data_IF_941991856588
#
_entry.id   IF_941991856588
#
_cell.length_a   1.000
_cell.length_b   1.000
_cell.length_c   1.000
_cell.angle_alpha   90.00
_cell.angle_beta   90.00
_cell.angle_gamma   90.00
#
_symmetry.space_group_name_H-M   'P 1'
#
loop_
_entity.id
_entity.type
_entity.pdbx_description
1 polymer ?
#
# COMPACT_ATOMS: atom_id res chain seq x y z
N UNK A 1 -27.43 -19.57 19.79
CA UNK A 1 -26.87 -18.82 20.99
C UNK A 1 -27.21 -17.77 21.25
N UNK A 2 -26.92 -17.57 22.67
CA UNK A 2 -27.28 -16.79 24.00
C UNK A 2 -26.98 -15.62 23.33
N UNK A 3 -27.67 -14.00 24.04
CA UNK A 3 -27.37 -12.91 23.87
C UNK A 3 -26.43 -12.77 24.42
N UNK A 4 -25.52 -12.87 25.33
CA UNK A 4 -24.10 -12.10 25.74
C UNK A 4 -23.09 -12.64 24.70
N UNK A 5 -23.44 -14.09 24.41
CA UNK A 5 -22.38 -14.82 23.69
C UNK A 5 -21.90 -14.16 22.89
N UNK A 6 -23.52 -14.22 21.86
CA UNK A 6 -23.42 -13.14 20.17
C UNK A 6 -22.48 -11.58 20.62
N UNK A 7 -23.20 -11.14 21.47
CA UNK A 7 -22.30 -9.57 21.69
C UNK A 7 -20.86 -9.78 22.03
N UNK A 8 -20.41 -11.32 22.68
CA UNK A 8 -18.53 -11.32 23.01
C UNK A 8 -18.42 -11.10 21.88
N UNK A 9 -19.00 -12.26 20.39
CA UNK A 9 -18.71 -12.76 19.71
C UNK A 9 -18.50 -11.33 18.48
N UNK A 10 -19.73 -10.06 18.69
CA UNK A 10 -19.60 -8.90 17.91
C UNK A 10 -18.68 -7.94 18.33
N UNK A 11 -17.97 -7.81 20.01
CA UNK A 11 -17.20 -7.40 19.92
C UNK A 11 -15.84 -7.66 19.87
N UNK A 12 -15.47 -8.68 19.92
CA UNK A 12 -14.14 -9.64 19.10
C UNK A 12 -14.09 -9.20 18.00
N UNK A 13 -15.27 -9.43 16.89
CA UNK A 13 -15.37 -9.17 15.42
C UNK A 13 -14.98 -7.51 15.37
N UNK A 14 -15.84 -6.86 16.29
CA UNK A 14 -15.30 -5.17 15.51
C UNK A 14 -13.57 -5.19 16.24
N UNK A 15 -13.67 -6.02 16.98
CA UNK A 15 -11.84 -5.89 17.62
C UNK A 15 -10.92 -6.49 17.16
N UNK A 16 -11.25 -7.10 16.46
CA UNK A 16 -10.20 -7.69 15.26
C UNK A 16 -10.57 -7.10 13.88
N UNK A 17 -11.51 -6.44 13.49
CA UNK A 17 -11.57 -5.90 12.01
C UNK A 17 -11.72 -4.48 12.15
N UNK A 18 -12.21 -3.89 13.54
CA UNK A 18 -12.24 -2.49 13.66
C UNK A 18 -13.24 -1.78 13.18
N UNK A 19 -13.76 -2.12 12.18
CA UNK A 19 -14.96 -1.76 11.96
C UNK A 19 -15.72 -3.02 10.90
N UNK A 20 -17.49 -3.08 11.54
CA UNK A 20 -17.76 -4.06 10.71
C UNK A 20 -19.20 -3.76 10.23
N UNK A 21 -20.04 -4.31 8.81
CA UNK A 21 -20.99 -3.87 8.71
C UNK A 21 -22.26 -4.77 9.50
N UNK A 22 -23.38 -4.29 9.51
CA UNK A 22 -24.80 -4.76 10.20
C UNK A 22 -24.72 -6.31 9.58
N UNK A 23 -24.18 -6.20 8.01
CA UNK A 23 -24.72 -7.69 7.50
C UNK A 23 -23.67 -8.53 7.60
N UNK A 24 -22.34 -8.11 7.85
CA UNK A 24 -21.52 -9.09 8.13
C UNK A 24 -21.85 -9.57 9.49
N UNK A 25 -21.54 -8.72 10.31
CA UNK A 25 -21.91 -9.30 11.93
C UNK A 25 -23.36 -10.16 11.92
N UNK A 26 -24.48 -10.11 11.16
CA UNK A 26 -25.57 -10.61 10.82
C UNK A 26 -25.33 -12.34 10.26
N UNK A 27 -24.03 -12.19 9.26
CA UNK A 27 -23.70 -13.89 8.70
C UNK A 27 -22.51 -14.36 9.53
N UNK A 28 -21.96 -13.56 10.32
CA UNK A 28 -21.39 -14.27 11.22
C UNK A 28 -21.63 -14.94 12.65
N UNK A 29 -22.67 -13.84 12.93
CA UNK A 29 -23.54 -14.81 14.39
C UNK A 29 -25.01 -15.52 13.91
N UNK A 30 -25.28 -15.63 12.76
CA UNK A 30 -26.20 -16.35 12.00
C UNK A 30 -27.60 -15.99 12.65
N UNK A 31 -27.63 -14.16 12.33
CA UNK A 31 -29.14 -13.98 12.77
C UNK A 31 -29.35 -12.97 12.33
N UNK A 32 -30.43 -12.30 12.46
CA UNK A 32 -31.15 -11.32 11.32
C UNK A 32 -29.98 -9.74 11.87
N UNK A 33 -30.32 -8.79 11.08
CA UNK A 33 -29.77 -7.48 10.78
C UNK A 33 -30.22 -6.79 11.54
N UNK A 34 -31.62 -7.39 12.20
CA UNK A 34 -32.62 -6.52 13.13
C UNK A 34 -32.05 -6.82 14.59
N UNK A 35 -31.70 -8.10 14.48
CA UNK A 35 -31.27 -8.57 16.16
C UNK A 35 -29.80 -7.88 16.07
N UNK A 36 -29.08 -8.13 15.14
CA UNK A 36 -27.48 -7.66 15.31
C UNK A 36 -27.50 -5.79 15.52
N UNK A 37 -28.66 -5.37 15.14
CA UNK A 37 -28.36 -3.99 15.45
C UNK A 37 -28.80 -3.73 16.83
N UNK A 38 -29.38 -4.71 17.22
CA UNK A 38 -30.29 -4.75 19.19
C UNK A 38 -29.25 -5.00 19.72
N UNK A 39 -28.63 -5.87 19.13
CA UNK A 39 -26.91 -6.27 20.18
C UNK A 39 -26.23 -4.99 19.84
N UNK A 40 -25.37 -4.35 19.31
CA UNK A 40 -24.64 -3.42 19.09
C UNK A 40 -25.36 -2.11 19.58
N UNK A 41 -26.78 -1.82 19.73
CA UNK A 41 -27.17 -0.86 20.41
C UNK A 41 -27.17 -1.62 22.31
N UNK A 42 -26.93 -2.30 22.44
CA UNK A 42 -26.75 -2.89 23.93
C UNK A 42 -25.22 -2.42 24.41
N UNK A 43 -24.27 -2.85 23.53
CA UNK A 43 -22.88 -2.43 23.03
C UNK A 43 -22.78 -1.47 23.22
N UNK A 44 -23.37 -0.49 22.79
CA UNK A 44 -22.55 0.94 22.92
C UNK A 44 -23.63 1.87 23.97
N UNK A 45 -24.59 1.25 24.30
CA UNK A 45 -25.34 1.59 25.84
C UNK A 45 -24.07 1.31 26.95
N UNK A 46 -23.33 0.58 26.49
CA UNK A 46 -22.05 0.10 27.53
C UNK A 46 -20.79 0.60 27.14
N UNK A 47 -20.91 1.59 26.11
CA UNK A 47 -19.79 2.20 25.74
C UNK A 47 -18.49 1.37 24.74
N UNK A 48 -19.43 0.04 24.49
CA UNK A 48 -17.80 -0.50 24.51
C UNK A 48 -17.63 -1.31 22.57
N UNK A 49 -19.00 0.03 21.71
CA UNK A 49 -19.14 0.03 20.34
C UNK A 49 -19.70 1.50 20.25
N UNK A 50 -19.23 2.04 19.09
CA UNK A 50 -20.07 2.88 18.21
C UNK A 50 -20.54 3.01 17.00
N UNK A 51 -21.62 3.14 16.76
CA UNK A 51 -23.01 3.28 15.48
C UNK A 51 -22.17 4.15 14.39
N UNK A 52 -21.53 3.30 13.35
CA UNK A 52 -21.52 4.47 12.43
C UNK A 52 -22.61 4.16 11.00
N UNK A 53 -22.81 4.76 10.13
CA UNK A 53 -23.95 4.23 9.47
C UNK A 53 -24.02 3.06 8.30
N UNK A 54 -24.57 1.92 9.12
CA UNK A 54 -24.66 1.07 8.40
C UNK A 54 -23.90 -0.18 9.47
N UNK A 55 -23.40 -0.10 10.66
CA UNK A 55 -22.34 -0.49 11.05
C UNK A 55 -21.57 -0.49 12.41
N UNK A 56 -20.70 -1.11 13.19
CA UNK A 56 -20.24 -0.57 14.03
C UNK A 56 -18.74 -0.68 14.47
N UNK A 57 -18.23 -0.09 15.34
CA UNK A 57 -16.92 0.52 15.01
C UNK A 57 -16.10 0.57 16.85
N UNK A 58 -15.23 0.48 17.17
CA UNK A 58 -15.01 0.95 18.50
C UNK A 58 -15.04 1.99 18.94
N UNK A 59 -15.42 2.64 20.32
CA UNK A 59 -15.55 3.78 20.83
C UNK A 59 -14.34 4.53 20.48
N UNK A 60 -14.38 5.90 20.74
CA UNK A 60 -13.00 7.15 20.82
C UNK A 60 -11.68 6.68 20.34
N UNK A 61 -11.90 6.60 18.75
CA UNK A 61 -10.36 6.63 17.67
C UNK A 61 -10.23 6.71 16.65
N UNK A 62 -9.23 6.65 15.52
CA UNK A 62 -9.16 6.74 14.38
C UNK A 62 -9.88 5.51 13.77
N UNK A 63 -10.61 5.38 12.93
CA UNK A 63 -11.20 4.91 11.80
C UNK A 63 -10.46 3.37 11.72
N UNK A 64 -10.80 2.34 12.50
CA UNK A 64 -9.62 1.11 12.19
C UNK A 64 -10.17 0.62 10.63
N UNK A 65 -9.66 0.09 9.51
CA UNK A 65 -9.34 -0.26 8.46
C UNK A 65 -11.20 -1.30 8.33
N UNK A 66 -11.86 -0.92 7.91
CA UNK A 66 -13.21 -1.77 7.10
C UNK A 66 -12.11 -2.80 6.10
N UNK A 67 -12.43 -4.25 6.49
CA UNK A 67 -12.42 -5.45 5.56
C UNK A 67 -12.58 -5.21 4.29
N UNK A 68 -11.70 -6.10 3.77
CA UNK A 68 -11.88 -6.02 2.23
C UNK A 68 -13.28 -6.30 1.52
N UNK A 69 -14.22 -7.74 2.34
CA UNK A 69 -15.51 -7.80 1.64
C UNK A 69 -16.30 -6.69 1.64
N UNK A 70 -16.36 -5.84 2.64
CA UNK A 70 -16.82 -4.37 3.17
C UNK A 70 -16.71 -2.91 2.18
N UNK A 71 -15.41 -3.46 1.50
CA UNK A 71 -14.73 -2.22 1.00
C UNK A 71 -14.66 -2.55 -0.68
N UNK A 72 -14.90 -4.06 -0.85
CA UNK A 72 -15.39 -4.34 -2.07
C UNK A 72 -16.36 -4.00 -2.63
N UNK A 73 -17.66 -3.95 -1.93
CA UNK A 73 -19.14 -3.44 -2.71
C UNK A 73 -19.47 -2.26 -2.03
N UNK A 74 -18.59 -1.50 -1.88
CA UNK A 74 -18.70 0.46 -1.32
C UNK A 74 -18.03 0.95 -2.95
N UNK A 75 -18.49 1.94 -3.28
CA UNK A 75 -18.15 2.88 -4.62
C UNK A 75 -17.84 1.93 -5.58
N UNK A 76 -18.31 0.54 -5.74
CA UNK A 76 -17.61 0.16 -7.10
C UNK A 76 -17.67 0.63 -8.54
N UNK A 77 -19.00 1.80 -8.92
CA UNK A 77 -19.00 2.33 -10.60
C UNK A 77 -17.72 3.19 -9.85
N UNK A 78 -17.70 4.12 -9.05
CA UNK A 78 -16.25 5.47 -8.82
C UNK A 78 -14.93 4.75 -8.78
N UNK A 79 -14.98 3.33 -8.66
CA UNK A 79 -13.19 2.91 -8.13
C UNK A 79 -13.41 2.26 -9.79
N UNK A 80 -14.19 2.05 -10.55
CA UNK A 80 -14.39 1.42 -11.64
C UNK A 80 -13.94 2.41 -12.64
N UNK A 81 -14.73 3.90 -12.60
CA UNK A 81 -14.05 4.86 -13.42
C UNK A 81 -12.72 5.52 -12.81
N UNK A 82 -12.18 5.36 -11.75
CA UNK A 82 -11.28 5.91 -11.46
C UNK A 82 -10.25 5.26 -12.11
N UNK A 83 -10.07 3.58 -12.00
CA UNK A 83 -9.16 2.44 -12.33
C UNK A 83 -9.12 2.31 -13.84
N UNK A 84 -10.07 3.18 -14.63
CA UNK A 84 -9.86 3.38 -16.15
C UNK A 84 -9.13 4.55 -16.31
N UNK A 85 -9.50 5.55 -15.86
CA UNK A 85 -8.75 6.87 -15.61
C UNK A 85 -7.10 6.36 -15.67
N UNK A 86 -6.99 5.64 -14.44
CA UNK A 86 -5.50 5.49 -13.87
C UNK A 86 -4.96 4.55 -14.79
N UNK A 87 -5.57 3.32 -15.88
CA UNK A 87 -4.85 2.80 -16.70
C UNK A 87 -4.41 3.68 -17.56
N UNK A 88 -5.18 4.34 -18.07
CA UNK A 88 -4.52 5.38 -19.46
C UNK A 88 -3.05 6.17 -18.68
N UNK A 89 -2.83 6.31 -17.79
CA UNK A 89 -1.57 6.58 -17.27
C UNK A 89 -0.20 5.65 -17.48
N UNK A 90 -0.94 4.59 -18.24
CA UNK A 90 0.10 3.14 -17.95
C UNK A 90 0.91 2.96 -19.61
N UNK A 91 2.19 2.97 -19.31
CA UNK A 91 2.53 2.78 -21.12
C UNK A 91 2.86 1.26 -21.20
N UNK A 92 2.94 0.75 -22.35
CA UNK A 92 3.73 -0.33 -22.68
C UNK A 92 5.18 -0.61 -22.43
N UNK A 93 5.55 -1.72 -21.48
CA UNK A 93 6.91 -1.88 -21.13
C UNK A 93 7.38 -1.16 -20.16
N UNK A 94 6.63 -0.72 -19.26
CA UNK A 94 6.43 0.13 -17.99
C UNK A 94 6.69 -0.92 -16.88
N UNK A 95 7.65 -0.51 -16.10
CA UNK A 95 7.72 -1.16 -14.52
C UNK A 95 7.03 -0.16 -13.46
N UNK A 96 5.98 -0.58 -13.07
CA UNK A 96 5.18 0.20 -12.37
C UNK A 96 5.27 -0.60 -11.01
N UNK A 97 4.56 -0.09 -9.87
CA UNK A 97 4.59 -0.28 -8.30
C UNK A 97 3.13 -0.46 -8.14
N UNK A 98 2.10 -1.07 -7.85
CA UNK A 98 0.64 -1.29 -7.11
C UNK A 98 0.29 -1.81 -6.29
N UNK A 99 0.08 -0.65 -4.97
CA UNK A 99 -0.47 -1.02 -3.54
C UNK A 99 -1.66 -1.80 -3.50
N UNK A 100 -1.65 -2.47 -2.07
CA UNK A 100 -3.11 -2.86 -2.15
C UNK A 100 -4.48 -1.60 -1.79
N UNK A 101 -5.73 -2.30 -2.12
CA UNK A 101 -6.51 -1.67 -1.97
C UNK A 101 -7.52 -2.30 -3.24
N UNK A 102 -8.86 -2.28 -2.71
CA UNK A 102 -9.79 -2.61 -4.34
C UNK A 102 -10.00 -2.13 -5.14
N UNK A 103 -9.76 0.02 -4.86
CA UNK A 103 -9.42 0.75 -6.17
C UNK A 103 -8.23 0.41 -7.42
N UNK A 104 -7.03 -0.14 -6.50
CA UNK A 104 -5.84 -0.89 -6.71
C UNK A 104 -6.02 -1.83 -7.26
N UNK A 105 -6.71 -3.44 -7.11
CA UNK A 105 -7.29 -4.20 -7.74
C UNK A 105 -8.25 -3.70 -9.07
N UNK A 106 -9.19 -3.24 -9.26
CA UNK A 106 -9.79 -2.85 -10.06
C UNK A 106 -9.05 -2.24 -11.65
N UNK A 107 -7.80 -1.02 -10.73
CA UNK A 107 -6.79 -0.98 -12.02
C UNK A 107 -5.79 -2.11 -12.61
N UNK A 108 -5.77 -2.81 -11.88
CA UNK A 108 -5.05 -4.05 -12.09
C UNK A 108 -5.63 -5.06 -13.13
N UNK A 109 -7.07 -5.49 -12.99
CA UNK A 109 -7.57 -6.09 -13.89
C UNK A 109 -7.72 -5.03 -15.23
N UNK A 110 -7.51 -4.30 -15.24
CA UNK A 110 -7.34 -3.08 -17.06
C UNK A 110 -5.93 -3.33 -17.41
N UNK A 111 -4.99 -3.47 -16.70
CA UNK A 111 -4.20 -3.54 -16.95
C UNK A 111 -2.86 -4.52 -17.21
N UNK A 112 -4.18 -5.70 -17.22
CA UNK A 112 -3.78 -7.00 -17.56
C UNK A 112 -3.70 -7.18 -19.18
N UNK A 113 -4.07 -6.05 -19.96
CA UNK A 113 -4.41 -5.84 -20.85
C UNK A 113 -3.42 -5.03 -21.64
N UNK A 114 -2.26 -4.18 -20.91
CA UNK A 114 -1.49 -3.66 -21.25
C UNK A 114 -0.07 -4.60 -21.50
N UNK A 115 0.11 -4.91 -22.98
CA UNK A 115 1.46 -6.04 -22.89
C UNK A 115 2.67 -5.45 -22.33
N UNK A 116 3.89 -5.97 -22.05
CA UNK A 116 4.67 -5.83 -21.76
C UNK A 116 5.41 -5.09 -20.49
N UNK A 117 4.11 -4.91 -19.23
CA UNK A 117 4.04 -4.62 -17.96
C UNK A 117 5.31 -5.65 -16.90
N UNK A 118 5.87 -4.77 -16.37
CA UNK A 118 6.17 -5.85 -15.36
C UNK A 118 5.47 -4.49 -13.75
N UNK A 119 4.26 -5.43 -13.10
CA UNK A 119 3.97 -5.03 -12.22
C UNK A 119 4.54 -5.48 -10.87
N UNK A 120 4.89 -4.57 -9.65
CA UNK A 120 5.43 -4.83 -8.64
C UNK A 120 4.22 -4.79 -7.24
N UNK A 121 3.56 -5.45 -6.83
CA UNK A 121 2.59 -5.74 -5.84
C UNK A 121 3.31 -6.35 -4.65
N UNK A 122 2.47 -5.14 -3.22
CA UNK A 122 2.88 -6.34 -2.00
C UNK A 122 0.79 -6.75 -2.16
N UNK A 123 -0.10 -6.73 -3.06
CA UNK A 123 -1.33 -6.82 -2.81
C UNK A 123 -1.47 -8.86 -3.57
N UNK A 124 -2.10 -9.31 -2.75
CA UNK A 124 -2.53 -10.69 -3.42
C UNK A 124 -3.55 -10.84 -4.45
N UNK A 125 -4.56 -9.63 -4.54
CA UNK A 125 -5.66 -9.23 -4.79
C UNK A 125 -5.14 -8.38 -6.46
N UNK A 126 -4.01 -7.67 -6.14
CA UNK A 126 -3.32 -7.34 -7.73
C UNK A 126 -2.55 -8.07 -8.23
N UNK A 127 -2.16 -9.31 -8.05
CA UNK A 127 -1.60 -10.24 -8.24
C UNK A 127 -2.69 -11.33 -8.59
N UNK A 128 -3.60 -11.66 -7.83
CA UNK A 128 -4.58 -12.38 -8.51
C UNK A 128 -5.66 -11.51 -10.27
N UNK A 129 -5.76 -10.93 -10.02
CA UNK A 129 -6.17 -9.83 -10.55
C UNK A 129 -5.48 -10.19 -12.62
N UNK A 130 -4.03 -10.25 -12.14
CA UNK A 130 -2.96 -10.40 -13.37
C UNK A 130 -2.58 -11.76 -13.33
N UNK A 131 -2.96 -12.80 -12.55
CA UNK A 131 -2.59 -14.47 -12.83
C UNK A 131 -2.53 -14.70 -14.05
N UNK A 132 -3.79 -14.27 -14.57
CA UNK A 132 -3.44 -14.77 -15.96
C UNK A 132 -3.61 -13.78 -17.29
N UNK A 133 -2.84 -12.70 -17.05
CA UNK A 133 -2.34 -11.89 -17.95
C UNK A 133 -1.12 -12.38 -18.59
N UNK A 134 -0.78 -13.10 -19.71
CA UNK A 134 0.39 -13.82 -19.86
C UNK A 134 1.50 -12.53 -20.96
N UNK A 135 0.87 -11.66 -20.53
CA UNK A 135 2.29 -10.22 -21.06
C UNK A 135 2.20 -9.63 -20.49
N UNK A 136 1.89 -9.72 -19.01
CA UNK A 136 2.39 -8.80 -17.97
C UNK A 136 3.45 -9.52 -16.74
N UNK A 137 4.58 -9.27 -16.38
CA UNK A 137 5.18 -10.01 -15.37
C UNK A 137 5.32 -9.06 -13.99
N UNK A 138 4.67 -10.23 -13.33
CA UNK A 138 3.68 -9.85 -11.81
C UNK A 138 5.01 -10.04 -10.87
N UNK A 139 5.53 -9.07 -9.81
CA UNK A 139 6.65 -9.26 -9.25
C UNK A 139 5.61 -8.87 -7.56
N UNK A 140 5.45 -9.93 -6.88
CA UNK A 140 5.17 -9.89 -5.58
C UNK A 140 6.31 -9.67 -4.34
N UNK A 141 5.68 -9.05 -4.05
CA UNK A 141 6.54 -8.14 -2.23
C UNK A 141 6.51 -9.60 -1.11
N UNK A 142 7.77 -10.02 -0.71
CA UNK A 142 7.72 -10.72 0.40
C UNK A 142 6.75 -10.75 1.15
N UNK A 143 7.26 -11.44 2.61
CA UNK A 143 6.41 -11.09 3.53
C UNK A 143 5.48 -11.52 4.39
N UNK A 144 4.78 -11.46 5.35
CA UNK A 144 3.45 -11.55 6.21
C UNK A 144 2.38 -11.28 5.31
N UNK A 145 0.98 -12.29 4.89
CA UNK A 145 0.11 -12.07 4.69
C UNK A 145 -1.16 -11.28 5.50
N UNK A 146 -1.61 -10.07 5.54
CA UNK A 146 -2.34 -9.57 6.03
C UNK A 146 -4.25 -9.66 5.75
N UNK A 147 -4.70 -10.98 6.17
CA UNK A 147 -6.20 -10.75 6.06
C UNK A 147 -6.99 -9.98 5.72
N UNK A 148 -6.73 -9.19 6.50
CA UNK A 148 -8.03 -7.81 6.40
C UNK A 148 -8.24 -7.29 5.28
N UNK A 149 -6.94 -7.06 4.62
CA UNK A 149 -6.90 -6.39 3.47
C UNK A 149 -6.53 -6.93 2.09
N UNK A 150 -5.88 -8.37 2.36
CA UNK A 150 -4.93 -9.20 1.77
C UNK A 150 -3.42 -8.42 1.03
N UNK A 151 -2.94 -7.54 1.95
CA UNK A 151 -1.84 -7.12 1.90
C UNK A 151 -0.57 -7.60 2.03
N UNK A 152 0.63 -7.87 1.46
CA UNK A 152 1.67 -8.31 2.00
C UNK A 152 2.74 -7.20 3.12
N UNK A 153 2.82 -7.40 4.28
CA UNK A 153 3.58 -6.57 5.39
C UNK A 153 4.72 -7.16 5.81
N UNK A 154 5.27 -6.08 6.66
CA UNK A 154 6.78 -6.23 7.41
C UNK A 154 8.06 -6.48 6.64
N UNK A 155 8.97 -6.56 7.39
CA UNK A 155 10.47 -6.04 7.06
C UNK A 155 10.93 -6.98 5.55
N UNK A 156 10.20 -8.22 5.67
CA UNK A 156 10.25 -8.87 4.09
C UNK A 156 9.76 -8.39 3.07
N UNK A 157 8.76 -7.88 3.28
CA UNK A 157 8.07 -7.04 2.32
C UNK A 157 9.36 -5.81 1.72
N UNK A 158 9.46 -5.00 2.54
CA UNK A 158 9.64 -4.00 2.86
C UNK A 158 11.67 -4.05 2.20
N UNK A 159 11.99 -4.96 2.15
CA UNK A 159 13.34 -5.19 2.30
C UNK A 159 13.05 -5.74 0.47
N UNK A 160 12.30 -6.08 0.07
CA UNK A 160 12.09 -6.74 -1.49
C UNK A 160 11.66 -5.47 -2.45
N UNK A 161 11.46 -4.19 -1.71
CA UNK A 161 11.26 -3.07 -2.44
C UNK A 161 12.39 -2.36 -2.52
N UNK A 162 13.57 -2.47 -1.33
CA UNK A 162 14.90 -1.80 -1.45
C UNK A 162 15.73 -1.81 -3.01
N UNK A 163 16.60 -1.23 -3.48
CA UNK A 163 16.82 -0.92 -4.57
C UNK A 163 16.12 -0.89 -6.14
N UNK A 164 14.82 -1.00 -5.41
CA UNK A 164 14.10 -1.25 -6.66
C UNK A 164 14.03 0.24 -7.46
N UNK A 165 13.67 0.61 -8.64
CA UNK A 165 13.30 1.49 -9.66
C UNK A 165 12.23 1.40 -10.63
N UNK A 166 11.09 2.43 -9.87
CA UNK A 166 9.62 2.19 -11.38
C UNK A 166 9.27 3.61 -11.57
N UNK A 167 8.80 3.73 -12.44
CA UNK A 167 8.25 4.81 -13.42
C UNK A 167 7.14 5.65 -12.30
N UNK A 168 6.31 4.47 -11.65
CA UNK A 168 5.18 4.84 -11.49
C UNK A 168 4.60 3.85 -9.95
N UNK A 169 3.93 5.00 -8.92
CA UNK A 169 3.52 3.88 -8.10
C UNK A 169 2.12 4.51 -7.55
N UNK A 170 1.23 3.27 -8.08
CA UNK A 170 -0.25 3.85 -8.00
C UNK A 170 -0.83 3.40 -6.51
N UNK A 171 -0.87 4.18 -5.70
CA UNK A 171 -1.39 3.95 -4.31
C UNK A 171 -3.32 4.15 -4.06
N UNK A 172 -3.54 3.32 -2.99
CA UNK A 172 -4.68 4.05 -2.55
C UNK A 172 -4.77 3.60 -0.08
N UNK A 173 -5.63 4.79 -0.23
CA UNK A 173 -5.55 4.55 1.44
C UNK A 173 -6.82 4.53 1.93
N UNK A 174 -7.34 4.48 3.17
CA UNK A 174 -8.06 4.91 3.73
C UNK A 174 -8.97 6.35 4.25
N UNK A 175 -7.60 7.66 3.89
CA UNK A 175 -8.52 8.88 4.15
C UNK A 175 -6.94 9.35 3.21
N UNK A 176 -7.91 10.96 2.50
CA UNK A 176 -6.38 11.60 1.97
C UNK A 176 -6.95 13.19 2.37
N UNK A 177 -6.08 13.93 2.72
CA UNK A 177 -6.45 15.27 3.27
C UNK A 177 -5.32 16.20 2.35
N UNK A 178 -5.74 17.47 2.13
CA UNK A 178 -4.39 18.18 1.81
C UNK A 178 -3.47 18.57 2.68
N UNK A 179 -3.52 18.50 3.99
CA UNK A 179 -2.38 18.49 5.22
C UNK A 179 -1.52 17.94 5.48
N UNK A 180 -2.01 16.54 5.28
CA UNK A 180 -1.50 14.99 5.91
C UNK A 180 -1.46 14.34 4.50
N UNK A 181 -1.93 14.07 3.64
CA UNK A 181 -1.76 13.65 2.33
C UNK A 181 -2.89 12.06 2.87
N UNK A 182 -2.32 10.63 2.03
CA UNK A 182 -2.64 9.62 2.19
C UNK A 182 -2.67 9.16 3.25
N UNK A 183 -3.51 8.59 3.82
CA UNK A 183 -3.24 7.66 5.38
C UNK A 183 -4.26 6.40 5.28
N UNK A 184 -3.64 5.70 5.96
CA UNK A 184 -3.92 4.33 6.56
C UNK A 184 -4.04 4.32 7.86
N UNK A 185 -4.76 3.21 8.56
CA UNK A 185 -5.46 2.88 10.25
C UNK A 185 -4.32 2.04 10.41
N UNK A 186 -3.65 1.70 9.71
CA UNK A 186 -2.28 0.67 9.77
C UNK A 186 -1.07 0.33 9.96
N UNK A 187 0.00 0.54 10.61
CA UNK A 187 1.34 0.96 11.20
C UNK A 187 2.01 0.18 9.60
N UNK A 188 1.52 -0.88 9.76
CA UNK A 188 2.11 -2.05 9.06
C UNK A 188 2.40 -1.97 7.65
N UNK A 189 0.91 -1.47 7.20
CA UNK A 189 0.47 -0.73 5.86
C UNK A 189 1.49 0.42 5.48
N UNK A 190 1.22 1.17 6.06
CA UNK A 190 1.89 2.70 6.10
C UNK A 190 3.44 2.60 5.77
N UNK A 191 3.88 1.28 6.63
CA UNK A 191 5.52 1.13 6.57
C UNK A 191 5.88 0.88 5.15
N UNK A 192 4.82 -0.84 4.06
CA UNK A 192 5.28 -1.23 3.15
C UNK A 192 5.19 0.16 2.16
N UNK A 193 3.57 1.02 1.80
CA UNK A 193 3.06 2.16 1.38
C UNK A 193 4.46 3.08 1.12
N UNK A 194 4.93 3.45 2.08
CA UNK A 194 6.30 4.11 2.46
C UNK A 194 7.60 3.31 1.44
N UNK A 195 7.35 2.02 1.40
CA UNK A 195 8.69 1.63 0.94
C UNK A 195 8.14 1.52 -0.88
N UNK A 196 7.15 1.55 -1.30
CA UNK A 196 6.51 1.60 -2.66
C UNK A 196 6.26 3.04 -3.09
N UNK A 197 6.24 4.00 -2.14
CA UNK A 197 6.27 5.01 -2.65
C UNK A 197 8.26 5.54 -2.78
N UNK A 198 8.69 5.21 -1.95
CA UNK A 198 10.57 5.39 -2.20
C UNK A 198 11.07 4.91 -3.37
N UNK A 199 10.32 3.52 -3.85
CA UNK A 199 10.97 2.78 -5.33
C UNK A 199 10.31 3.82 -6.31
N UNK A 200 9.28 4.77 -6.98
CA UNK A 200 8.94 5.17 -7.44
C UNK A 200 9.22 6.54 -7.98
N UNK A 201 9.52 7.11 -9.76
CA UNK A 201 9.60 8.21 -9.50
C UNK A 201 8.58 9.04 -9.81
N UNK A 202 6.92 9.08 -10.13
CA UNK A 202 6.05 9.24 -9.59
C UNK A 202 4.73 8.79 -8.85
N UNK A 203 4.14 9.69 -8.16
CA UNK A 203 3.33 8.88 -6.89
C UNK A 203 1.85 9.06 -7.55
N UNK A 204 1.09 8.41 -7.96
CA UNK A 204 -0.85 8.69 -8.40
C UNK A 204 -1.20 7.94 -6.73
N UNK A 205 -2.07 8.56 -6.85
CA UNK A 205 -2.89 8.36 -5.82
C UNK A 205 -4.53 7.95 -6.09
N UNK A 206 -5.16 6.90 -5.94
CA UNK A 206 -6.32 6.41 -6.44
C UNK A 206 -7.49 6.47 -5.20
N UNK A 207 -8.10 7.79 -5.09
CA UNK A 207 -8.94 7.89 -3.79
C UNK A 207 -10.34 8.29 -4.34
N UNK A 208 -11.59 7.74 -3.86
CA UNK A 208 -13.17 8.11 -4.23
C UNK A 208 -13.22 9.06 -3.63
N UNK A 209 -14.47 9.97 -3.71
CA UNK A 209 -14.77 11.40 -2.62
C UNK A 209 -15.07 10.83 -1.51
N UNK A 210 -15.57 9.66 -1.14
CA UNK A 210 -15.59 9.11 0.74
C UNK A 210 -13.89 9.21 0.89
N UNK A 211 -12.94 9.31 0.51
CA UNK A 211 -11.61 9.43 1.49
C UNK A 211 -11.37 10.73 1.47
N UNK A 212 -11.96 11.78 0.69
CA UNK A 212 -11.60 13.35 0.61
C UNK A 212 -11.89 13.41 2.11
N UNK A 213 -10.98 14.37 2.70
CA UNK A 213 -11.09 15.12 3.85
C UNK A 213 -11.43 13.77 5.06
N UNK A 214 -11.28 12.77 4.64
CA UNK A 214 -10.65 11.35 6.58
C UNK A 214 -9.38 12.07 6.22
N UNK A 215 -9.22 12.15 7.80
CA UNK A 215 -7.85 11.27 8.40
C UNK A 215 -7.77 10.01 9.14
N UNK A 216 -7.13 9.22 9.22
CA UNK A 216 -6.45 8.07 9.78
C UNK A 216 -5.03 8.09 10.32
N UNK A 217 -5.28 7.27 10.90
CA UNK A 217 -3.96 7.25 12.53
C UNK A 217 -2.53 7.19 11.86
N UNK A 218 -1.77 6.28 10.32
CA UNK A 218 -1.14 6.34 10.10
C UNK A 218 -0.69 7.24 8.68
N UNK A 219 0.21 7.87 8.66
CA UNK A 219 0.31 8.84 7.30
C UNK A 219 1.18 8.09 5.99
N UNK A 220 0.69 7.68 4.81
CA UNK A 220 1.69 6.78 3.94
C UNK A 220 2.53 7.44 3.33
N UNK A 221 1.55 8.83 2.70
CA UNK A 221 2.06 9.39 1.42
C UNK A 221 1.68 11.00 1.84
N UNK A 222 2.93 11.64 2.36
CA UNK A 222 3.17 13.17 2.49
C UNK A 222 2.34 13.66 1.30
N UNK A 223 1.97 14.76 1.23
CA UNK A 223 1.00 15.75 0.03
C UNK A 223 1.64 16.01 -0.79
N UNK A 224 3.33 16.40 -0.30
CA UNK A 224 4.36 17.13 -1.08
C UNK A 224 4.95 15.86 -2.10
N UNK A 225 4.77 15.02 -2.10
CA UNK A 225 5.54 13.46 -2.56
C UNK A 225 4.46 13.33 -3.89
N UNK A 226 2.77 13.72 -3.68
CA UNK A 226 1.72 13.16 -4.25
C UNK A 226 1.71 13.99 -5.95
N UNK A 227 2.64 13.05 -6.91
CA UNK A 227 2.35 13.75 -8.16
C UNK A 227 0.81 14.14 -8.78
N UNK A 228 0.18 13.14 -8.68
CA UNK A 228 -1.01 12.95 -9.44
C UNK A 228 -1.99 12.24 -8.33
N UNK A 229 -3.26 12.98 -8.30
CA UNK A 229 -4.70 12.13 -7.46
C UNK A 229 -5.75 11.84 -9.00
N UNK A 230 -6.30 10.51 -8.85
CA UNK A 230 -7.03 10.31 -9.53
C UNK A 230 -8.21 9.96 -8.76
N UNK A 231 -9.46 10.38 -9.05
CA UNK A 231 -10.93 10.35 -8.39
C UNK A 231 -12.09 10.44 -8.93
N UNK A 232 -13.03 9.98 -8.87
CA UNK A 232 -14.64 10.28 -9.07
C UNK A 232 -15.08 11.56 -8.69
N UNK A 233 -16.25 11.80 -9.84
CA UNK A 233 -16.27 12.96 -9.26
C UNK A 233 -17.40 12.96 -8.14
N UNK A 234 -17.28 13.80 -7.26
CA UNK A 234 -17.68 13.49 -5.80
C UNK A 234 -19.62 14.25 -6.00
N UNK A 235 -20.16 13.83 -5.51
CA UNK A 235 -21.26 14.67 -5.54
C UNK A 235 -21.69 15.44 -4.78
N UNK A 236 -22.44 16.44 -5.70
CA UNK A 236 -22.40 18.23 -5.34
C UNK A 236 -22.85 18.57 -4.59
N UNK A 237 -23.34 17.64 -3.49
CA UNK A 237 -23.66 18.07 -2.24
C UNK A 237 -22.47 17.66 -0.95
N UNK A 238 -21.31 17.64 -1.39
CA UNK A 238 -19.80 17.08 -1.12
C UNK A 238 -19.03 18.42 -0.43
N UNK A 239 -19.53 19.13 -0.14
CA UNK A 239 -18.46 20.58 0.11
C UNK A 239 -17.18 20.25 0.73
N UNK A 240 -16.42 19.26 1.23
CA UNK A 240 -15.85 18.26 2.07
C UNK A 240 -14.91 18.15 1.09
N UNK A 241 -15.28 17.22 0.08
CA UNK A 241 -14.59 16.54 -1.00
C UNK A 241 -14.41 17.75 -1.87
N UNK A 242 -15.28 18.79 -2.02
CA UNK A 242 -14.67 19.68 -3.29
C UNK A 242 -13.67 20.70 -2.75
N UNK A 243 -13.60 21.17 -0.91
CA UNK A 243 -12.55 21.70 -0.41
C UNK A 243 -11.61 20.93 -0.78
N UNK A 244 -11.51 19.67 0.06
CA UNK A 244 -10.13 19.19 -0.36
C UNK A 244 -9.13 19.12 -2.03
N UNK A 245 -10.21 18.48 -2.60
CA UNK A 245 -9.86 18.46 -3.87
C UNK A 245 -9.13 20.27 -4.25
N UNK A 246 -9.70 21.18 -4.10
CA UNK A 246 -8.96 22.82 -4.06
C UNK A 246 -7.59 22.61 -3.34
N UNK A 247 -7.98 22.57 -2.10
CA UNK A 247 -6.59 22.31 -0.89
C UNK A 247 -5.42 21.51 -2.13
N UNK A 248 -5.71 20.27 -2.33
CA UNK A 248 -4.74 19.50 -3.03
C UNK A 248 -4.05 20.23 -4.05
N UNK A 249 -4.79 20.80 -5.23
CA UNK A 249 -4.52 21.17 -6.15
C UNK A 249 -3.45 22.64 -5.94
N UNK A 250 -3.82 23.13 -5.01
CA UNK A 250 -3.23 24.76 -4.79
C UNK A 250 -2.20 24.19 -3.99
N UNK A 251 -1.71 22.67 -3.61
CA UNK A 251 0.10 22.15 -3.59
C UNK A 251 0.96 21.55 -4.56
N UNK A 252 -0.32 21.90 -5.54
CA UNK A 252 0.30 21.08 -6.98
C UNK A 252 0.21 19.88 -7.24
N UNK A 253 -0.86 19.33 -6.38
CA UNK A 253 -1.32 18.16 -6.67
C UNK A 253 -2.14 17.69 -8.35
N UNK A 254 -1.56 17.07 -9.32
CA UNK A 254 -2.32 17.06 -10.82
C UNK A 254 -3.81 16.59 -10.18
N UNK A 255 -5.12 17.13 -10.54
CA UNK A 255 -6.23 16.45 -10.00
C UNK A 255 -6.62 15.57 -11.50
N UNK A 256 -7.46 14.39 -11.54
CA UNK A 256 -7.90 14.10 -12.40
C UNK A 256 -9.43 13.38 -11.88
N UNK A 257 -10.28 13.36 -12.54
CA UNK A 257 -11.75 13.15 -12.24
C UNK A 257 -12.65 12.41 -13.07
N UNK A 258 -13.11 11.33 -12.47
CA UNK A 258 -13.71 10.14 -13.28
C UNK A 258 -15.46 10.63 -13.90
N UNK A 259 -15.64 11.46 -14.77
CA UNK A 259 -16.68 11.47 -15.37
C UNK A 259 -16.62 13.29 -15.62
N UNK A 260 -15.69 14.06 -15.61
CA UNK A 260 -15.82 15.47 -16.11
C UNK A 260 -15.87 14.94 -17.75
N UNK A 261 -16.17 15.43 -18.77
CA UNK A 261 -15.69 15.79 -20.25
C UNK A 261 -14.65 16.41 -20.16
N UNK A 262 -13.41 15.30 -20.90
CA UNK A 262 -12.47 15.77 -21.64
C UNK A 262 -12.93 16.86 -22.52
N UNK A 263 -12.61 18.31 -22.35
CA UNK A 263 -12.73 19.09 -23.42
C UNK A 263 -11.01 18.54 -24.34
N UNK A 264 -11.27 18.85 -25.30
CA UNK A 264 -9.81 18.26 -26.40
C UNK A 264 -9.01 19.51 -25.69
N UNK A 265 -7.77 18.37 -25.18
CA UNK A 265 -6.74 19.24 -24.75
C UNK A 265 -5.98 19.10 -26.20
N UNK A 266 -5.87 20.13 -26.56
CA UNK A 266 -5.10 20.48 -28.20
C UNK A 266 -3.81 19.79 -28.04
N UNK A 267 -3.73 18.69 -28.84
CA UNK A 267 -1.99 18.58 -28.78
C UNK A 267 -1.14 19.17 -29.41
N UNK A 268 -0.19 20.02 -28.41
CA UNK A 268 0.98 20.36 -29.05
C UNK A 268 1.31 20.37 -30.05
N UNK A 269 1.54 20.87 -31.07
CA UNK A 269 1.62 20.69 -32.60
C UNK A 269 3.09 20.26 -32.72
N UNK A 270 3.94 19.41 -33.81
CA UNK A 270 5.21 19.22 -34.18
C UNK A 270 5.89 20.36 -34.41
N UNK A 271 6.56 21.51 -33.74
CA UNK A 271 7.47 22.19 -33.55
C UNK A 271 8.78 21.47 -33.20
N UNK A 272 9.45 21.21 -34.47
CA UNK A 272 11.11 20.79 -34.88
C UNK A 272 11.41 21.79 -34.17
N UNK A 273 12.81 22.05 -33.88
CA UNK A 273 14.42 22.20 -34.03
C UNK A 273 15.52 22.29 -32.32
N UNK A 274 16.25 22.62 -32.07
CA UNK A 274 17.07 21.19 -32.90
C UNK A 274 18.24 20.87 -31.71
N UNK A 275 19.08 19.96 -32.45
CA UNK A 275 20.08 19.40 -31.28
C UNK A 275 20.68 20.22 -30.49
N UNK A 276 21.21 20.07 -29.27
CA UNK A 276 22.14 20.70 -28.30
C UNK A 276 22.38 19.75 -27.05
N UNK A 277 23.99 19.61 -27.37
CA UNK A 277 24.85 18.58 -26.86
C UNK A 277 24.56 18.69 -25.66
N UNK A 278 24.23 17.74 -24.49
CA UNK A 278 24.36 17.91 -23.08
C UNK A 278 25.17 16.96 -22.26
N UNK A 279 26.69 16.98 -21.69
CA UNK A 279 27.67 16.24 -21.74
C UNK A 279 27.21 15.34 -20.38
N UNK A 280 27.44 13.77 -20.75
CA UNK A 280 27.36 13.01 -19.43
C UNK A 280 28.23 13.32 -18.61
N UNK A 281 27.87 13.11 -17.15
CA UNK A 281 28.15 13.58 -15.78
C UNK A 281 28.83 11.73 -15.95
N UNK A 282 29.87 11.12 -16.52
CA UNK A 282 30.35 10.32 -15.88
C UNK A 282 30.65 9.53 -14.46
N UNK A 283 29.50 8.59 -13.53
CA UNK A 283 29.86 8.32 -11.99
C UNK A 283 30.91 7.32 -12.04
N UNK A 284 31.95 7.71 -11.14
CA UNK A 284 32.88 6.39 -11.28
C UNK A 284 32.25 5.34 -10.52
N UNK A 285 32.49 3.70 -10.59
CA UNK A 285 32.14 2.59 -9.86
C UNK A 285 33.39 2.36 -8.66
N UNK A 286 33.99 1.93 -7.56
CA UNK A 286 34.46 1.33 -6.58
C UNK A 286 35.43 0.46 -7.35
N UNK A 287 36.52 0.55 -7.50
CA UNK A 287 37.61 -0.33 -7.76
C UNK A 287 38.03 -1.28 -7.14
N UNK A 288 37.85 -2.52 -7.47
CA UNK A 288 38.84 -3.63 -7.33
C UNK A 288 39.87 -3.26 -6.80
N UNK A 289 40.34 -3.74 -5.77
CA UNK A 289 42.01 -3.11 -5.49
C UNK A 289 42.86 -4.95 -6.10
N UNK A 290 43.50 -4.51 -6.88
CA UNK A 290 44.51 -5.61 -7.39
C UNK A 290 45.98 -6.10 -6.48
N UNK A 291 46.38 -6.40 -6.24
CA UNK A 291 47.98 -7.08 -5.68
C UNK A 291 48.72 -6.48 -6.18
N UNK A 292 49.81 -6.01 -5.60
CA UNK A 292 51.60 -6.09 -6.38
C UNK A 292 52.35 -6.13 -5.20
N UNK A 293 52.91 -7.21 -4.85
CA UNK A 293 54.33 -7.08 -4.56
C UNK A 293 55.16 -6.08 -4.23
N UNK A 294 56.32 -7.02 -2.71
CA UNK A 294 57.53 -7.19 -2.68
C UNK A 294 58.39 -5.90 -2.61
N UNK A 295 58.89 -6.18 -1.31
CA UNK A 295 59.45 -5.39 -0.52
C UNK A 295 61.57 -4.75 -0.49
N UNK A 296 61.95 -4.34 0.28
CA UNK A 296 62.80 -5.40 1.26
C UNK A 296 63.04 -4.49 2.84
N UNK A 297 62.93 -5.15 3.59
CA UNK A 297 64.00 -6.06 4.60
C UNK A 297 64.03 -4.66 6.13
N UNK A 298 63.98 -5.06 7.45
CA UNK A 298 64.86 -4.96 8.74
C UNK A 298 64.04 -5.97 9.59
N UNK A 299 64.70 -6.84 10.17
CA UNK A 299 64.84 -6.93 11.19
C UNK A 299 64.11 -7.02 12.60
N UNK A 300 63.57 -8.28 13.17
CA UNK A 300 64.52 -9.16 13.87
C UNK A 300 63.88 -10.22 14.23
N UNK A 301 64.74 -11.06 14.35
CA UNK A 301 64.65 -12.96 15.46
C UNK A 301 63.66 -12.70 16.61
N UNK A 302 62.91 -14.11 16.66
CA UNK A 302 62.55 -15.02 18.09
C UNK A 302 61.04 -15.61 17.66
N UNK A 303 61.81 -16.95 17.06
CA UNK A 303 61.73 -18.60 17.67
C UNK A 303 60.57 -18.79 18.68
N UNK A 304 60.06 -20.35 18.24
CA UNK A 304 60.36 -21.27 18.10
C UNK A 304 58.75 -22.03 18.17
N UNK A 305 58.70 -22.81 17.09
CA UNK A 305 58.30 -24.13 16.99
C UNK A 305 56.26 -24.56 17.35
N UNK A 306 55.66 -25.67 16.81
CA UNK A 306 56.05 -26.83 16.20
C UNK A 306 54.32 -27.02 15.94
N UNK A 307 55.00 -27.84 14.42
CA UNK A 307 52.95 -28.74 13.56
C UNK A 307 52.89 -29.84 14.56
N UNK A 308 51.33 -29.71 14.47
CA UNK A 308 50.80 -31.03 14.12
C UNK A 308 50.11 -32.25 15.42
N UNK A 309 49.43 -33.05 15.31
CA UNK A 309 47.63 -32.98 14.46
C UNK A 309 46.96 -33.67 15.14
N UNK A 310 45.35 -34.48 14.51
CA UNK A 310 44.34 -33.86 15.07
C UNK A 310 43.56 -34.98 15.71
N UNK A 311 41.95 -34.40 16.81
CA UNK A 311 41.78 -35.10 17.44
C UNK A 311 40.15 -34.26 18.35
N UNK A 312 39.29 -35.01 17.72
CA UNK A 312 37.53 -35.00 18.82
C UNK A 312 37.44 -33.61 19.41
N UNK A 313 36.49 -32.40 19.11
CA UNK A 313 35.54 -32.12 20.17
C UNK A 313 34.10 -32.38 19.19
N UNK A 314 33.54 -33.75 19.58
CA UNK A 314 31.81 -33.63 20.08
C UNK A 314 31.66 -33.15 21.66
N UNK A 315 30.25 -32.60 21.43
CA UNK A 315 30.15 -32.33 22.84
C UNK A 315 30.19 -30.65 23.27
N UNK A 316 28.92 -29.75 23.56
CA UNK A 316 28.72 -29.26 24.57
C UNK A 316 27.08 -28.83 24.06
N UNK A 317 26.07 -29.46 24.43
CA UNK A 317 24.54 -29.33 25.16
C UNK A 317 24.45 -29.13 26.18
N UNK A 318 23.26 -27.59 26.11
CA UNK A 318 22.93 -27.09 27.12
C UNK A 318 23.02 -27.08 28.40
N UNK A 319 22.86 -26.20 28.83
CA UNK A 319 22.02 -26.17 30.25
C UNK A 319 21.83 -25.19 30.63
N UNK A 320 20.77 -25.05 31.77
CA UNK A 320 19.90 -23.29 32.51
C UNK A 320 18.19 -23.23 31.59
N UNK A 321 17.23 -24.44 31.83
CA UNK A 321 16.15 -23.97 32.36
C UNK A 321 16.25 -24.36 33.91
N UNK A 322 16.20 -23.41 34.76
CA UNK A 322 15.58 -23.08 36.05
C UNK A 322 15.79 -22.44 37.05
N UNK A 323 15.27 -21.06 37.20
CA UNK A 323 14.39 -20.14 38.31
C UNK A 323 12.92 -19.55 37.61
#
# INVERSE_FOLDING_TARGET
>A
MFAAERRQLILEMVRANGAVSLRELARVVQTSEVTVRRDVRALEAEGLLDRRHGGAVLPGGFTRESGFPQKSHLATAEKTAIADLAAGLVEEGEAIVVGAGTTTQELARRLARVPGLTVVTNSLLVAQALAHANRVEVVMTGGTLRGSNYALVGSGAEQSLQGLRVSRAFLSGSGLTAERGLSTSNMLSASVDRALVQAAAEVVVLADHTKLGTDTMFQTVPTDVITRLVTDEPPGHDDRAATELQALADQGVQITVAGGAAGPSSAPGVDSVPAGRQQRRDVPLPGQRRNHGAGPGQQLRSALLGEQPPGERAARVADLRRR
#
